data_IF_858850579039
#
_entry.id   IF_858850579039
#
_cell.length_a   1.000
_cell.length_b   1.000
_cell.length_c   1.000
_cell.angle_alpha   90.00
_cell.angle_beta   90.00
_cell.angle_gamma   90.00
#
_symmetry.space_group_name_H-M   'P 1'
#
loop_
_entity.id
_entity.type
_entity.pdbx_description
1 polymer ?
#
# COMPACT_ATOMS: atom_id res chain seq x y z
N UNK A 1 -5.14 6.51 -17.36
CA UNK A 1 -5.19 8.01 -16.86
C UNK A 1 -4.22 8.86 -18.04
N UNK A 2 -5.06 9.97 -17.88
CA UNK A 2 -4.45 11.41 -18.78
C UNK A 2 -3.91 12.23 -18.55
N UNK A 3 -2.41 13.04 -18.51
CA UNK A 3 -2.23 13.66 -17.58
C UNK A 3 -1.76 14.74 -18.06
N UNK A 4 -0.86 15.67 -18.38
CA UNK A 4 -0.34 17.11 -18.10
C UNK A 4 0.42 17.34 -16.87
N UNK A 5 1.83 16.87 -17.26
CA UNK A 5 2.87 16.70 -16.01
C UNK A 5 4.39 18.03 -16.75
N UNK A 6 4.15 19.13 -16.23
CA UNK A 6 5.80 19.94 -16.87
C UNK A 6 5.11 20.00 -18.28
N UNK A 7 4.40 20.48 -18.87
CA UNK A 7 3.76 21.03 -19.93
C UNK A 7 4.15 19.47 -21.12
N UNK A 8 4.34 17.90 -20.54
CA UNK A 8 3.93 17.07 -21.21
C UNK A 8 2.62 15.96 -21.05
N UNK A 9 2.02 15.74 -22.19
CA UNK A 9 0.98 14.76 -22.14
C UNK A 9 1.21 13.25 -21.31
N UNK A 10 0.81 12.71 -20.62
CA UNK A 10 1.00 11.49 -20.53
C UNK A 10 -0.32 10.64 -20.38
N UNK A 11 -0.22 9.36 -21.14
CA UNK A 11 -1.26 8.97 -21.98
C UNK A 11 -0.95 7.43 -21.48
N UNK A 12 -1.56 6.48 -20.55
CA UNK A 12 -1.64 5.29 -20.34
C UNK A 12 -3.17 4.36 -20.09
N UNK A 13 -2.96 3.41 -19.65
CA UNK A 13 -4.19 2.87 -19.58
C UNK A 13 -3.48 1.38 -19.55
N UNK A 14 -3.92 0.88 -18.09
CA UNK A 14 -3.33 -0.48 -17.27
C UNK A 14 -3.31 -1.58 -18.38
N UNK A 15 -2.93 -2.16 -19.15
CA UNK A 15 -3.32 -3.09 -19.48
C UNK A 15 -3.94 -4.65 -19.24
N UNK A 16 -4.43 -5.66 -19.72
CA UNK A 16 -4.88 -6.81 -19.01
C UNK A 16 -3.58 -7.84 -18.27
N UNK A 17 -2.50 -7.51 -18.34
CA UNK A 17 -1.39 -8.26 -17.85
C UNK A 17 -0.94 -7.63 -16.92
N UNK A 18 -1.19 -5.85 -16.72
CA UNK A 18 -0.77 -5.36 -15.91
C UNK A 18 -1.89 -5.64 -14.61
N UNK A 19 -3.03 -5.79 -15.35
CA UNK A 19 -4.11 -5.48 -14.23
C UNK A 19 -4.49 -6.91 -13.27
N UNK A 20 -3.94 -7.87 -14.29
CA UNK A 20 -3.86 -9.10 -13.59
C UNK A 20 -2.75 -10.14 -12.83
N UNK A 21 -1.53 -8.95 -13.13
CA UNK A 21 -0.24 -9.68 -12.43
C UNK A 21 -0.65 -8.23 -10.66
N UNK A 22 -0.97 -7.09 -10.98
CA UNK A 22 -1.61 -6.63 -9.56
C UNK A 22 -2.65 -7.21 -8.69
N UNK A 23 -3.62 -7.97 -9.42
CA UNK A 23 -5.06 -8.55 -9.30
C UNK A 23 -4.31 -9.93 -8.54
N UNK A 24 -3.50 -10.72 -9.21
CA UNK A 24 -3.31 -12.22 -8.71
C UNK A 24 -2.00 -11.82 -7.77
N UNK A 25 -1.02 -10.91 -7.53
CA UNK A 25 -0.42 -10.61 -6.17
C UNK A 25 -1.19 -9.92 -4.78
N UNK A 26 -2.48 -9.35 -5.49
CA UNK A 26 -3.15 -9.17 -4.25
C UNK A 26 -3.89 -10.43 -3.51
N UNK A 27 -4.28 -11.15 -3.91
CA UNK A 27 -4.62 -12.38 -3.59
C UNK A 27 -4.35 -12.68 -2.68
N UNK A 28 -2.54 -12.74 -2.25
CA UNK A 28 -2.10 -12.93 -1.69
C UNK A 28 -2.04 -12.28 -0.18
N UNK A 29 -2.38 -11.25 -0.09
CA UNK A 29 -2.31 -10.20 0.89
C UNK A 29 -3.04 -10.94 2.19
N UNK A 30 -4.66 -10.88 1.84
CA UNK A 30 -5.33 -11.66 2.96
C UNK A 30 -4.75 -12.56 3.68
N UNK A 31 -4.25 -13.63 3.30
CA UNK A 31 -3.85 -15.08 3.82
C UNK A 31 -1.88 -14.52 4.13
N UNK A 32 -1.21 -13.42 3.87
CA UNK A 32 -0.39 -12.84 4.64
C UNK A 32 -0.79 -12.44 6.07
N UNK A 33 -1.47 -11.81 5.83
CA UNK A 33 -2.36 -10.43 7.28
C UNK A 33 -2.96 -11.41 8.12
N UNK A 34 -3.52 -12.39 7.87
CA UNK A 34 -3.68 -13.96 8.54
C UNK A 34 -2.50 -14.50 9.10
N UNK A 35 -1.53 -14.80 8.32
CA UNK A 35 -0.71 -15.72 8.93
C UNK A 35 0.43 -15.50 9.98
N UNK A 36 0.87 -14.06 9.69
CA UNK A 36 1.33 -13.16 10.12
C UNK A 36 0.78 -12.81 11.98
N UNK A 37 -0.43 -12.48 11.70
CA UNK A 37 -1.39 -12.28 12.81
C UNK A 37 -1.23 -13.32 13.59
N UNK A 38 -0.94 -14.88 12.87
CA UNK A 38 -1.61 -15.87 13.63
C UNK A 38 -3.12 -15.99 14.08
N UNK A 39 -3.89 -15.32 13.00
CA UNK A 39 -5.44 -15.40 12.54
C UNK A 39 -6.00 -13.63 13.53
N UNK A 40 -5.11 -13.55 14.52
CA UNK A 40 -6.15 -11.92 14.93
C UNK A 40 -6.20 -11.15 14.29
N UNK A 41 -5.91 -11.14 12.53
CA UNK A 41 -6.59 -10.09 11.96
C UNK A 41 -7.02 -10.74 10.83
N UNK A 42 -7.99 -10.65 10.06
CA UNK A 42 -8.65 -10.59 9.01
C UNK A 42 -8.65 -9.51 7.88
N UNK A 43 -8.42 -10.02 6.50
CA UNK A 43 -8.82 -9.41 5.46
C UNK A 43 -9.96 -9.75 4.96
N UNK A 44 -11.15 -9.02 4.09
CA UNK A 44 -12.10 -9.13 3.45
C UNK A 44 -12.26 -8.09 1.95
N UNK A 45 -11.56 -8.66 0.77
CA UNK A 45 -11.14 -7.97 0.19
C UNK A 45 -12.23 -7.74 -0.66
N UNK A 46 -12.74 -6.26 -1.73
CA UNK A 46 -13.62 -6.19 -2.79
C UNK A 46 -12.78 -5.53 -3.44
N UNK A 47 -13.10 -5.74 -4.76
CA UNK A 47 -11.73 -5.20 -5.82
C UNK A 47 -13.15 -4.79 -7.14
N UNK A 48 -12.39 -3.47 -7.30
CA UNK A 48 -13.16 -2.66 -7.83
C UNK A 48 -12.91 -2.38 -9.22
N UNK A 49 -12.91 -2.53 -10.57
CA UNK A 49 -12.71 -2.09 -11.40
C UNK A 49 -12.93 -0.40 -12.15
N UNK A 50 -12.34 0.90 -11.62
CA UNK A 50 -12.97 1.95 -12.12
C UNK A 50 -12.65 2.49 -13.64
N UNK A 51 -13.53 2.63 -14.53
CA UNK A 51 -13.65 2.80 -15.85
C UNK A 51 -13.16 4.46 -16.04
N UNK A 52 -13.03 5.36 -15.00
CA UNK A 52 -12.75 6.66 -15.12
C UNK A 52 -11.28 7.04 -15.12
N UNK A 53 -10.65 7.38 -15.98
CA UNK A 53 -9.41 7.80 -16.35
C UNK A 53 -8.93 9.19 -15.37
N UNK A 54 -8.36 8.58 -14.60
CA UNK A 54 -7.61 9.81 -13.47
C UNK A 54 -7.10 10.90 -14.80
N UNK A 55 -7.56 12.16 -14.52
CA UNK A 55 -7.02 13.77 -15.37
C UNK A 55 -6.40 14.09 -14.38
N UNK A 56 -6.43 14.14 -13.11
CA UNK A 56 -5.26 14.73 -12.13
C UNK A 56 -4.64 14.05 -11.23
N UNK A 57 -3.52 14.62 -10.92
CA UNK A 57 -2.47 13.85 -9.46
C UNK A 57 -2.03 14.55 -8.49
N UNK A 58 -1.94 14.61 -7.69
CA UNK A 58 -1.38 15.63 -6.60
C UNK A 58 -0.16 15.38 -6.27
N UNK A 59 0.45 16.80 -6.07
CA UNK A 59 1.73 16.66 -6.13
C UNK A 59 2.06 16.83 -4.49
N UNK A 60 3.23 15.69 -3.82
CA UNK A 60 3.40 15.34 -2.63
C UNK A 60 4.79 16.23 -2.38
N UNK A 61 5.95 16.53 -3.27
CA UNK A 61 6.86 17.24 -3.37
C UNK A 61 7.31 17.84 -4.73
N UNK A 62 8.70 18.27 -4.79
CA UNK A 62 8.64 19.16 -5.70
C UNK A 62 8.76 18.58 -7.46
N UNK A 63 8.73 16.99 -7.71
CA UNK A 63 8.92 16.28 -8.31
C UNK A 63 7.84 14.89 -8.04
N UNK A 64 7.16 14.75 -7.23
CA UNK A 64 6.26 13.43 -7.16
C UNK A 64 5.08 13.69 -6.61
N UNK A 65 4.45 12.77 -8.19
CA UNK A 65 2.86 13.15 -8.07
C UNK A 65 2.23 11.62 -7.71
N UNK A 66 1.30 11.39 -7.22
CA UNK A 66 0.08 10.42 -6.61
C UNK A 66 -0.97 10.73 -7.01
N UNK A 67 -1.86 9.25 -7.10
CA UNK A 67 -3.27 9.75 -6.80
C UNK A 67 -3.87 9.59 -5.26
N UNK A 68 -3.93 10.96 -5.20
CA UNK A 68 -4.82 11.14 -3.74
C UNK A 68 -5.76 10.41 -3.45
N UNK A 69 -6.67 11.00 -2.29
CA UNK A 69 -7.98 11.00 -1.78
C UNK A 69 -8.57 11.68 -3.07
N UNK A 70 -8.29 13.21 -3.19
CA UNK A 70 -9.15 14.07 -4.41
C UNK A 70 -9.33 13.47 -5.31
N UNK A 71 -7.56 13.10 -6.12
CA UNK A 71 -7.69 12.84 -7.70
C UNK A 71 -8.45 11.58 -7.78
N UNK A 72 -9.39 10.44 -7.32
CA UNK A 72 -10.37 9.21 -6.41
C UNK A 72 -11.58 9.43 -5.74
N UNK A 73 -11.69 10.65 -5.22
CA UNK A 73 -12.90 11.35 -5.02
C UNK A 73 -13.83 10.65 -5.37
N UNK A 74 -14.49 10.55 -6.53
CA UNK A 74 -15.50 10.50 -7.27
C UNK A 74 -15.26 8.80 -7.35
N UNK A 75 -14.77 8.20 -6.99
CA UNK A 75 -14.86 6.56 -6.82
C UNK A 75 -15.01 6.46 -5.25
N UNK A 76 -13.93 7.16 -4.41
CA UNK A 76 -14.57 7.22 -2.89
C UNK A 76 -15.88 6.92 -2.39
N UNK A 77 -16.47 8.56 -2.83
CA UNK A 77 -18.00 8.14 -2.73
C UNK A 77 -19.06 7.60 -3.31
N UNK A 78 -18.64 7.04 -4.16
CA UNK A 78 -19.44 6.12 -4.92
C UNK A 78 -19.36 4.44 -4.34
N UNK A 79 -18.59 4.40 -4.12
CA UNK A 79 -17.81 2.54 -3.75
C UNK A 79 -17.61 2.62 -2.93
N UNK A 80 -16.72 3.61 -1.48
CA UNK A 80 -16.31 3.42 -0.77
C UNK A 80 -16.94 4.57 0.55
N UNK A 81 -18.25 4.75 0.91
CA UNK A 81 -18.37 5.72 1.33
C UNK A 81 -18.09 5.69 3.07
N UNK A 82 -18.03 6.50 4.15
CA UNK A 82 -17.48 6.34 5.35
C UNK A 82 -17.86 5.27 5.57
N UNK A 83 -16.95 4.61 6.75
CA UNK A 83 -17.78 3.37 7.34
C UNK A 83 -17.55 1.97 6.60
N UNK A 84 -17.63 1.92 5.32
CA UNK A 84 -17.91 0.86 4.35
C UNK A 84 -16.23 0.06 4.72
N UNK A 85 -15.35 0.20 4.22
CA UNK A 85 -14.29 0.31 4.58
C UNK A 85 -13.01 0.15 5.47
N UNK A 86 -12.50 -0.70 6.38
CA UNK A 86 -10.95 0.05 6.75
C UNK A 86 -9.69 0.68 5.94
N UNK A 87 -9.73 0.12 5.00
CA UNK A 87 -8.31 0.19 3.99
C UNK A 87 -8.89 0.10 2.64
N UNK A 88 -8.35 1.14 1.93
CA UNK A 88 -8.41 1.43 0.57
C UNK A 88 -7.10 1.21 -0.68
N UNK A 89 -7.11 0.70 -1.21
CA UNK A 89 -6.11 0.44 -2.44
C UNK A 89 -6.44 1.39 -3.86
N UNK A 90 -6.20 1.70 -4.66
CA UNK A 90 -5.69 2.20 -5.67
C UNK A 90 -4.38 1.82 -6.57
N UNK A 91 -4.76 0.94 -7.35
CA UNK A 91 -3.67 1.15 -8.31
C UNK A 91 -4.08 1.29 -9.30
N UNK A 92 -2.75 2.17 -9.64
CA UNK A 92 -2.59 3.09 -10.75
C UNK A 92 -1.40 3.14 -11.66
N UNK A 93 -1.67 3.28 -13.02
CA UNK A 93 -0.61 3.44 -14.43
C UNK A 93 0.25 3.92 -14.27
N UNK A 94 1.08 4.51 -13.58
CA UNK A 94 2.18 5.37 -13.51
C UNK A 94 3.80 4.94 -14.78
N UNK A 95 3.66 3.85 -14.92
CA UNK A 95 4.82 3.58 -16.29
C UNK A 95 4.34 3.06 -17.56
N UNK A 96 4.28 3.83 -18.44
CA UNK A 96 4.41 3.21 -19.59
C UNK A 96 5.52 2.82 -20.23
N UNK A 97 6.09 1.42 -19.98
CA UNK A 97 7.05 0.63 -20.23
C UNK A 97 6.96 0.23 -21.58
N UNK A 98 6.23 0.48 -22.49
CA UNK A 98 6.22 0.18 -24.15
C UNK A 98 7.10 1.38 -24.66
N UNK A 99 6.63 2.78 -24.14
CA UNK A 99 7.17 4.29 -24.31
C UNK A 99 8.57 4.46 -24.07
N UNK A 100 9.08 3.46 -22.30
CA UNK A 100 9.73 4.20 -21.70
C UNK A 100 9.53 5.64 -20.91
N UNK A 101 8.54 6.46 -21.02
CA UNK A 101 7.76 7.28 -19.82
C UNK A 101 7.08 6.87 -18.61
N UNK A 102 7.27 7.12 -17.84
CA UNK A 102 6.94 7.37 -16.53
C UNK A 102 6.42 8.65 -16.07
N UNK A 103 5.13 9.10 -14.77
CA UNK A 103 4.76 9.63 -14.38
C UNK A 103 6.11 9.95 -13.41
N UNK A 104 6.88 11.19 -12.88
CA UNK A 104 7.36 10.88 -11.44
C UNK A 104 6.70 10.70 -10.34
N UNK A 105 7.02 9.79 -9.77
CA UNK A 105 6.12 9.84 -8.62
C UNK A 105 6.52 9.45 -7.23
N UNK A 106 6.37 8.26 -6.32
CA UNK A 106 6.70 7.96 -5.39
C UNK A 106 7.32 6.72 -5.27
N UNK A 107 7.98 6.08 -4.84
CA UNK A 107 8.21 4.48 -4.75
C UNK A 107 7.00 3.42 -5.16
N UNK A 108 7.50 2.83 -5.06
CA UNK A 108 6.28 1.56 -6.17
C UNK A 108 4.48 1.48 -5.18
N UNK A 109 4.78 2.27 -3.71
CA UNK A 109 3.46 2.46 -3.36
C UNK A 109 3.26 3.47 -2.07
N UNK A 110 2.70 4.20 -2.01
CA UNK A 110 2.39 4.89 -0.90
C UNK A 110 1.31 5.02 -0.19
N UNK A 111 1.66 4.27 1.02
CA UNK A 111 0.38 4.33 1.94
C UNK A 111 -0.17 5.84 3.19
N UNK A 112 -0.94 5.64 3.81
CA UNK A 112 -1.05 6.75 4.75
C UNK A 112 -2.27 5.98 5.55
N UNK A 113 -2.05 6.64 6.91
CA UNK A 113 -3.14 6.77 7.89
C UNK A 113 -4.72 6.97 7.40
N UNK A 114 -5.92 6.44 8.41
CA UNK A 114 -6.88 6.87 8.45
C UNK A 114 -7.01 8.39 8.47
N UNK A 115 -8.41 9.09 7.52
CA UNK A 115 -8.00 10.48 8.22
C UNK A 115 -9.80 10.75 7.03
N UNK A 116 -10.19 11.92 7.29
CA UNK A 116 -11.39 12.14 6.62
C UNK A 116 -10.84 11.96 4.89
N UNK A 117 -9.86 12.62 4.70
CA UNK A 117 -9.57 13.05 3.68
C UNK A 117 -9.79 11.67 2.35
N UNK A 118 -9.72 10.30 3.52
CA UNK A 118 -9.91 9.38 2.73
C UNK A 118 -11.27 8.54 3.30
N UNK A 119 -12.19 9.20 3.78
CA UNK A 119 -13.63 8.84 4.12
C UNK A 119 -13.49 7.93 5.58
N UNK A 120 -11.91 8.37 6.30
CA UNK A 120 -12.01 7.47 7.84
C UNK A 120 -11.27 6.14 7.19
N UNK A 121 -11.22 5.94 6.25
CA UNK A 121 -10.23 4.49 5.94
C UNK A 121 -8.62 4.64 5.68
N UNK A 122 -7.85 3.74 6.02
CA UNK A 122 -6.37 3.83 5.29
C UNK A 122 -6.48 4.18 3.64
N UNK A 123 -5.48 4.80 3.19
CA UNK A 123 -5.13 4.26 2.14
C UNK A 123 -4.17 4.51 1.05
N UNK A 124 -3.69 3.93 0.55
CA UNK A 124 -2.89 3.33 -0.26
C UNK A 124 -3.22 3.78 -2.02
N UNK A 125 -1.97 4.05 -2.32
CA UNK A 125 -1.39 3.87 -4.14
C UNK A 125 0.05 3.18 -4.06
N UNK A 126 -1.02 2.41 -4.72
CA UNK A 126 0.13 0.97 -5.54
C UNK A 126 0.37 1.90 -7.49
N UNK A 127 1.66 1.79 -7.88
CA UNK A 127 1.79 1.86 -9.26
C UNK A 127 1.80 0.62 -10.25
N UNK A 128 1.46 0.26 -11.45
CA UNK A 128 1.99 -0.73 -11.85
C UNK A 128 3.68 -0.93 -11.81
N UNK A 129 4.21 -1.81 -12.16
CA UNK A 129 5.36 -2.03 -12.36
C UNK A 129 5.63 -3.60 -12.98
N UNK A 130 7.19 -3.71 -13.95
CA UNK A 130 7.27 -5.00 -14.64
C UNK A 130 6.30 -6.19 -13.85
N UNK A 131 6.00 -7.13 -14.85
CA UNK A 131 5.70 -8.87 -14.34
C UNK A 131 6.61 -9.39 -13.30
N UNK A 132 7.92 -9.33 -13.52
CA UNK A 132 9.18 -10.42 -13.06
C UNK A 132 8.47 -9.69 -11.18
N UNK A 133 8.16 -8.24 -10.95
CA UNK A 133 8.13 -7.31 -9.86
C UNK A 133 6.75 -7.96 -8.82
N UNK A 134 5.98 -8.27 -9.85
CA UNK A 134 4.50 -8.94 -8.92
C UNK A 134 4.75 -10.56 -8.45
N UNK A 135 5.72 -11.34 -9.19
CA UNK A 135 6.33 -12.33 -9.00
C UNK A 135 7.05 -12.67 -7.79
N UNK A 136 7.22 -11.16 -6.49
CA UNK A 136 8.38 -11.25 -5.81
C UNK A 136 8.30 -12.26 -4.99
N UNK A 137 9.02 -12.37 -3.71
CA UNK A 137 9.39 -13.77 -2.67
C UNK A 137 8.13 -14.01 -2.38
N UNK A 138 7.64 -12.69 -1.80
CA UNK A 138 6.31 -13.11 -1.06
C UNK A 138 5.05 -12.39 -1.47
N UNK A 139 4.41 -13.14 -2.71
CA UNK A 139 3.21 -12.88 -3.12
C UNK A 139 2.00 -11.97 -1.75
N UNK A 140 1.80 -10.51 -2.40
CA UNK A 140 0.69 -10.27 -1.63
C UNK A 140 1.68 -9.11 -0.77
N UNK A 141 3.10 -8.83 -0.71
CA UNK A 141 4.07 -8.38 0.17
C UNK A 141 3.91 -6.57 0.47
N UNK A 142 4.12 -6.42 -1.02
CA UNK A 142 3.35 -5.03 -1.62
C UNK A 142 2.08 -5.16 -0.57
N UNK A 143 1.03 -4.80 -0.72
CA UNK A 143 -0.13 -4.58 -0.44
C UNK A 143 -0.11 -4.77 1.13
N UNK A 144 0.49 -5.77 1.69
CA UNK A 144 0.73 -5.34 2.99
C UNK A 144 1.52 -4.39 3.54
N UNK A 145 2.81 -3.72 3.43
CA UNK A 145 3.76 -2.83 3.24
C UNK A 145 2.53 -1.74 3.12
N UNK A 146 2.10 -1.32 2.07
CA UNK A 146 1.40 -0.17 1.81
C UNK A 146 -0.10 -0.31 3.29
N UNK A 147 -0.26 -1.27 3.28
CA UNK A 147 -1.07 -1.33 4.30
C UNK A 147 -0.87 -1.19 5.37
N UNK A 148 0.31 -1.79 6.07
CA UNK A 148 0.82 -1.31 7.07
C UNK A 148 1.58 0.18 7.77
N UNK A 149 1.44 1.00 6.68
CA UNK A 149 1.66 2.35 7.06
C UNK A 149 0.20 2.95 7.63
N UNK A 150 -0.87 2.33 6.74
CA UNK A 150 -1.61 2.75 7.41
C UNK A 150 -2.31 2.21 8.92
N UNK A 151 -2.08 0.92 9.05
CA UNK A 151 -1.90 0.34 10.41
C UNK A 151 -1.57 0.98 11.82
N UNK A 152 -0.12 0.93 11.42
CA UNK A 152 0.85 1.24 12.38
C UNK A 152 0.04 2.56 12.37
N UNK A 153 -0.12 3.79 11.86
CA UNK A 153 -1.06 4.96 12.25
C UNK A 153 -1.80 5.07 12.86
N UNK A 154 -2.90 3.83 12.85
CA UNK A 154 -4.38 3.63 13.81
C UNK A 154 -3.81 3.07 14.70
N UNK A 155 -2.61 2.24 15.21
CA UNK A 155 -2.31 1.70 16.22
C UNK A 155 -1.75 2.47 16.71
N UNK A 156 -0.98 3.51 16.56
CA UNK A 156 0.43 4.50 16.90
C UNK A 156 -0.76 5.73 18.03
N UNK A 157 -1.84 6.01 16.98
CA UNK A 157 -2.92 6.88 17.81
C UNK A 157 -3.56 6.42 18.79
N UNK A 158 -3.21 4.61 19.14
CA UNK A 158 -3.94 4.58 20.26
C UNK A 158 -2.92 4.32 21.36
N UNK A 159 -1.90 4.40 21.48
CA UNK A 159 -0.93 4.28 22.70
C UNK A 159 0.36 3.12 22.57
N UNK A 160 0.12 2.76 20.94
CA UNK A 160 0.99 1.44 20.70
C UNK A 160 1.94 2.38 20.17
N UNK A 161 4.24 1.96 20.70
CA UNK A 161 4.76 2.33 19.84
C UNK A 161 5.08 1.55 18.87
N UNK A 162 5.62 2.16 17.71
CA UNK A 162 6.50 1.80 16.82
C UNK A 162 7.33 1.74 16.60
N UNK A 163 8.21 1.10 15.96
CA UNK A 163 9.78 1.18 15.75
C UNK A 163 9.95 1.86 14.77
N UNK A 164 11.33 2.47 14.36
CA UNK A 164 11.71 3.52 14.17
C UNK A 164 11.18 3.08 12.06
N UNK A 165 10.69 4.17 11.89
CA UNK A 165 10.14 4.21 9.96
C UNK A 165 8.94 3.14 9.95
N UNK A 166 8.37 2.55 11.22
CA UNK A 166 7.30 1.69 11.04
C UNK A 166 7.44 0.56 9.96
N UNK A 167 6.38 0.37 8.74
CA UNK A 167 6.87 -0.44 7.53
C UNK A 167 7.97 -0.38 6.86
N UNK A 168 8.63 0.44 6.87
CA UNK A 168 10.06 0.60 6.82
C UNK A 168 11.33 0.26 7.28
N UNK A 169 10.81 -0.10 8.35
CA UNK A 169 12.13 0.13 9.44
C UNK A 169 13.04 -1.31 8.92
N UNK A 170 12.50 -2.45 8.58
CA UNK A 170 12.99 -3.51 8.84
C UNK A 170 14.67 -3.36 8.67
N UNK A 171 15.44 -3.02 7.86
CA UNK A 171 16.46 -2.83 7.49
C UNK A 171 17.46 -2.20 9.21
N UNK A 172 16.89 -1.02 9.57
CA UNK A 172 16.96 -0.31 10.57
C UNK A 172 17.08 -0.46 11.80
N UNK A 173 16.62 -2.23 11.76
CA UNK A 173 16.22 -2.74 12.94
C UNK A 173 17.05 -4.39 13.01
N UNK A 174 17.67 -4.69 11.88
CA UNK A 174 18.73 -5.54 11.37
C UNK A 174 18.43 -6.61 10.89
N UNK A 175 17.16 -6.76 10.30
CA UNK A 175 16.17 -7.65 9.39
C UNK A 175 16.96 -7.55 8.23
N UNK A 176 16.86 -9.03 7.29
CA UNK A 176 17.38 -8.77 5.92
C UNK A 176 16.48 -9.57 5.52
N UNK A 177 15.99 -8.97 4.22
CA UNK A 177 15.10 -9.58 3.12
C UNK A 177 15.74 -11.21 2.52
N UNK A 178 14.39 -11.74 2.98
CA UNK A 178 14.39 -13.45 2.35
C UNK A 178 14.51 -13.36 0.98
N UNK A 179 14.79 -14.31 0.07
CA UNK A 179 14.86 -14.27 -1.48
C UNK A 179 13.64 -15.45 -1.83
N UNK A 180 12.96 -15.66 -0.50
CA UNK A 180 11.77 -16.35 -0.99
C UNK A 180 10.55 -15.83 0.08
N UNK A 181 10.85 -15.40 1.33
CA UNK A 181 9.48 -14.52 1.74
C UNK A 181 9.76 -13.13 2.17
N UNK A 182 10.83 -12.58 1.42
CA UNK A 182 10.62 -10.88 1.26
C UNK A 182 10.50 -10.21 2.83
N UNK A 183 10.42 -9.25 3.05
CA UNK A 183 10.22 -8.64 4.39
C UNK A 183 9.32 -9.25 5.48
N UNK A 184 8.41 -10.31 5.05
CA UNK A 184 7.73 -11.15 6.17
C UNK A 184 8.05 -11.49 7.69
N UNK A 185 9.35 -11.58 7.58
CA UNK A 185 9.78 -11.80 9.41
C UNK A 185 9.82 -10.40 9.87
N UNK A 186 10.01 -9.53 9.58
CA UNK A 186 9.96 -7.96 9.85
C UNK A 186 8.02 -7.21 10.19
N UNK A 187 7.38 -8.10 9.19
CA UNK A 187 6.33 -7.76 9.41
C UNK A 187 5.45 -8.36 10.31
N UNK A 188 6.36 -9.77 10.64
CA UNK A 188 5.24 -10.57 11.65
C UNK A 188 5.74 -10.21 12.97
N UNK A 189 7.02 -9.95 12.97
CA UNK A 189 7.52 -9.23 14.35
C UNK A 189 6.83 -7.95 14.59
N UNK A 190 6.61 -6.93 13.51
CA UNK A 190 5.90 -5.71 13.30
C UNK A 190 4.08 -5.35 13.84
N UNK A 191 4.04 -6.92 13.52
CA UNK A 191 2.37 -7.24 13.52
C UNK A 191 2.34 -7.84 14.82
N UNK A 192 3.27 -8.96 15.67
CA UNK A 192 3.24 -8.88 16.94
C UNK A 192 4.14 -8.37 18.05
N UNK A 193 4.22 -7.13 18.02
CA UNK A 193 4.82 -5.99 19.01
C UNK A 193 6.68 -6.56 19.18
N UNK A 194 6.88 -7.65 18.53
CA UNK A 194 8.53 -8.21 18.70
C UNK A 194 9.02 -7.24 18.28
N UNK A 195 9.36 -6.46 17.02
CA UNK A 195 10.64 -5.91 16.60
C UNK A 195 11.45 -4.94 17.89
N UNK A 196 12.66 -5.32 17.90
CA UNK A 196 13.56 -4.62 18.83
C UNK A 196 14.33 -3.65 18.67
N UNK A 197 14.11 -2.74 19.55
CA UNK A 197 14.47 -1.63 19.40
C UNK A 197 15.04 -0.87 20.37
N UNK A 198 15.89 -0.08 21.09
CA UNK A 198 17.20 -0.14 22.17
C UNK A 198 16.83 -1.03 23.03
N UNK A 199 17.13 -1.77 23.03
CA UNK A 199 16.57 -2.80 23.83
C UNK A 199 14.91 -3.38 24.86
N UNK A 200 13.61 -2.63 23.69
CA UNK A 200 12.15 -2.96 23.90
C UNK A 200 11.78 -2.89 23.11
N UNK A 201 10.62 -3.96 23.21
CA UNK A 201 9.74 -4.89 21.98
C UNK A 201 9.03 -3.63 21.40
N UNK A 202 8.48 -3.06 20.50
CA UNK A 202 8.03 -2.41 19.85
C UNK A 202 6.78 -2.92 18.84
N UNK A 203 6.05 -2.36 17.78
CA UNK A 203 5.03 -2.95 17.30
C UNK A 203 3.78 -2.66 17.29
N UNK A 204 2.90 -3.59 17.17
CA UNK A 204 1.47 -4.15 17.09
C UNK A 204 1.18 -5.32 18.36
N UNK A 205 1.10 -5.34 19.46
CA UNK A 205 0.87 -6.56 20.11
C UNK A 205 -0.61 -7.50 19.98
N UNK A 206 -0.25 -8.48 19.81
CA UNK A 206 -1.13 -9.56 19.20
C UNK A 206 -2.53 -9.13 19.55
N UNK A 207 -2.29 -8.99 21.18
CA UNK A 207 -3.62 -8.89 21.56
C UNK A 207 -4.52 -7.16 21.47
N UNK A 208 -3.79 -6.53 20.39
CA UNK A 208 -4.72 -4.87 20.03
C UNK A 208 -5.36 -5.36 18.77
N UNK A 209 -5.11 -6.42 18.46
CA UNK A 209 -6.10 -7.09 16.96
C UNK A 209 -7.58 -7.45 17.39
N UNK A 210 -7.69 -7.38 18.77
CA UNK A 210 -9.08 -7.81 19.40
C UNK A 210 -9.96 -6.96 20.04
#
# INVERSE_FOLDING_TARGET
MRLTIGGKRFHHIANDEEISDAVESFAGFPQLVSELTSGAAMVEPAIIEANRSLSSLTRRERNEFWPSPDDTRRELERFAPPGKFDSLFVFWPQHDFARGISVPGCAWGLGMGASDWSNGATYAAVANAPSAAWKNEARGEVWLHEWLHGVCHHFAQRGHVMPERDADGAELHGYTRSKTDGWTEYYRDLMSGAVMENGSQLGIPVNAWT
#
